data_IF_201780400408
#
_entry.id   IF_201780400408
#
_cell.length_a   1.000
_cell.length_b   1.000
_cell.length_c   1.000
_cell.angle_alpha   90.00
_cell.angle_beta   90.00
_cell.angle_gamma   90.00
#
_symmetry.space_group_name_H-M   'P 1'
#
loop_
_entity.id
_entity.type
_entity.pdbx_description
1 polymer ?
#
# COMPACT_ATOMS: atom_id res chain seq x y z
N UNK A 1 9.62 -15.15 19.08
CA UNK A 1 8.92 -16.43 19.14
C UNK A 1 9.90 -18.07 18.38
N UNK A 2 10.40 -17.04 17.56
CA UNK A 2 10.94 -18.20 16.84
C UNK A 2 12.73 -18.82 16.76
N UNK A 3 12.96 -17.84 18.07
CA UNK A 3 14.68 -18.33 18.61
C UNK A 3 15.62 -17.52 17.46
N UNK A 4 15.22 -16.73 16.92
CA UNK A 4 15.95 -15.96 15.97
C UNK A 4 16.73 -14.55 16.88
N UNK A 5 17.96 -14.35 16.90
CA UNK A 5 18.25 -12.92 17.65
C UNK A 5 17.77 -11.87 17.17
N UNK A 6 17.30 -11.47 18.38
CA UNK A 6 16.77 -10.05 18.46
C UNK A 6 17.39 -9.03 17.11
N UNK A 7 18.49 -8.80 16.91
CA UNK A 7 19.29 -8.11 15.71
C UNK A 7 18.50 -8.33 14.23
N UNK A 8 18.24 -9.74 14.43
CA UNK A 8 17.29 -9.60 12.94
C UNK A 8 16.24 -8.82 12.81
N UNK A 9 15.45 -9.04 13.82
CA UNK A 9 13.91 -7.73 13.72
C UNK A 9 13.90 -6.53 13.49
N UNK A 10 15.97 -6.16 14.23
CA UNK A 10 16.46 -4.76 14.00
C UNK A 10 16.70 -4.13 12.52
N UNK A 11 17.27 -5.46 12.02
CA UNK A 11 17.59 -5.16 10.64
C UNK A 11 16.58 -5.24 9.50
N UNK A 12 15.42 -6.37 9.72
CA UNK A 12 13.93 -6.47 9.26
C UNK A 12 14.04 -5.06 9.27
N UNK A 13 13.40 -4.39 10.26
CA UNK A 13 12.72 -2.79 10.23
C UNK A 13 13.21 -1.61 9.50
N UNK A 14 14.99 -1.89 9.53
CA UNK A 14 15.63 -0.99 8.64
C UNK A 14 15.82 -1.26 7.10
N UNK A 15 15.75 -2.27 7.09
CA UNK A 15 15.45 -2.74 5.72
C UNK A 15 14.13 -2.56 4.88
N UNK A 16 12.62 -2.45 5.81
CA UNK A 16 11.53 -1.81 5.35
C UNK A 16 11.87 -0.48 4.78
N UNK A 17 12.38 0.53 6.34
CA UNK A 17 12.48 1.57 6.02
C UNK A 17 13.05 1.61 4.97
N UNK A 18 14.38 1.54 4.14
CA UNK A 18 15.25 1.73 3.28
C UNK A 18 14.33 1.46 1.67
N UNK A 19 13.78 -0.04 1.90
CA UNK A 19 12.90 -0.18 0.80
C UNK A 19 11.86 0.62 0.56
N UNK A 20 11.48 1.33 1.44
CA UNK A 20 9.97 2.14 1.69
C UNK A 20 10.45 3.23 0.60
N UNK A 21 11.34 3.75 1.02
CA UNK A 21 12.05 4.78 0.27
C UNK A 21 12.36 4.65 -1.11
N UNK A 22 12.77 3.77 -1.77
CA UNK A 22 13.05 3.22 -3.41
C UNK A 22 11.30 3.03 -3.36
N UNK A 23 10.64 2.44 -3.00
CA UNK A 23 9.28 2.43 -3.28
C UNK A 23 8.10 3.16 -3.58
N UNK A 24 8.20 4.25 -2.56
CA UNK A 24 7.69 5.17 -2.87
C UNK A 24 8.27 6.33 -4.15
N UNK A 25 9.52 6.26 -4.31
CA UNK A 25 10.05 7.37 -5.20
C UNK A 25 9.61 6.64 -6.55
N UNK A 26 9.79 5.57 -6.63
CA UNK A 26 8.94 4.37 -7.77
C UNK A 26 7.77 4.57 -8.07
N UNK A 27 7.22 4.62 -7.35
CA UNK A 27 5.45 4.48 -7.36
C UNK A 27 5.66 6.19 -7.56
N UNK A 28 5.70 6.93 -7.16
CA UNK A 28 5.77 8.17 -7.92
C UNK A 28 5.92 8.76 -9.21
N UNK A 29 7.20 8.35 -9.47
CA UNK A 29 7.86 8.28 -10.86
C UNK A 29 6.66 7.77 -12.16
N UNK A 30 6.30 6.41 -11.46
CA UNK A 30 5.78 5.94 -12.31
C UNK A 30 3.94 6.33 -12.32
N UNK A 31 3.33 6.99 -11.20
CA UNK A 31 2.36 7.28 -11.09
C UNK A 31 1.76 9.05 -11.75
N UNK A 32 3.09 9.25 -12.76
CA UNK A 32 3.24 10.42 -13.62
C UNK A 32 2.64 9.65 -14.91
N UNK A 33 2.92 8.81 -15.15
CA UNK A 33 3.09 7.87 -16.33
C UNK A 33 2.34 6.63 -17.03
N UNK A 34 1.77 6.15 -15.79
CA UNK A 34 0.61 4.86 -15.74
C UNK A 34 -0.11 5.29 -15.22
N UNK A 35 -1.95 4.07 -15.41
CA UNK A 35 -2.90 4.41 -14.66
C UNK A 35 -2.58 4.47 -12.94
N UNK A 36 -2.49 5.09 -12.37
CA UNK A 36 -2.88 5.13 -10.71
C UNK A 36 -3.39 3.98 -10.26
N UNK A 37 -4.93 3.79 -10.57
CA UNK A 37 -5.36 2.44 -10.13
C UNK A 37 -4.94 1.32 -10.57
N UNK A 38 -4.19 1.29 -11.91
CA UNK A 38 -3.53 -0.50 -12.15
C UNK A 38 -2.18 -0.57 -10.99
N UNK A 39 -1.39 0.38 -10.94
CA UNK A 39 -0.85 0.71 -9.49
C UNK A 39 -1.11 0.05 -8.72
N UNK A 40 -2.15 0.84 -7.83
CA UNK A 40 -2.88 0.49 -6.92
C UNK A 40 -2.93 -0.94 -6.84
N UNK A 41 -3.62 -1.15 -7.93
CA UNK A 41 -4.11 -3.06 -7.94
C UNK A 41 -2.38 -3.83 -7.69
N UNK A 42 -1.69 -3.22 -8.50
CA UNK A 42 -0.80 -4.40 -8.75
C UNK A 42 -0.16 -4.30 -7.21
N UNK A 43 0.03 -3.42 -6.55
CA UNK A 43 0.56 -3.11 -4.98
C UNK A 43 -0.10 -3.91 -4.22
N UNK A 44 -1.69 -3.70 -3.97
CA UNK A 44 -1.74 -4.85 -3.39
C UNK A 44 -1.87 -6.33 -3.35
N UNK A 45 -2.03 -6.71 -5.44
CA UNK A 45 -1.40 -7.89 -5.78
C UNK A 45 -0.19 -8.41 -4.70
N UNK A 46 0.77 -7.54 -5.03
CA UNK A 46 2.31 -7.78 -4.77
C UNK A 46 2.35 -8.05 -3.01
N UNK A 47 1.44 -7.39 -2.29
CA UNK A 47 2.04 -7.69 -1.00
C UNK A 47 0.52 -9.26 -0.92
N UNK A 48 -0.57 -9.29 -1.17
CA UNK A 48 -0.80 -10.38 -1.16
C UNK A 48 -0.19 -11.85 -1.51
N UNK A 49 0.87 -11.95 -2.67
CA UNK A 49 1.66 -12.28 -3.22
C UNK A 49 2.91 -12.44 -2.14
N UNK A 50 3.18 -11.78 -1.16
CA UNK A 50 4.37 -11.89 -0.55
C UNK A 50 3.81 -12.15 0.78
N UNK A 51 3.14 -12.08 0.96
CA UNK A 51 2.46 -12.03 2.56
C UNK A 51 2.13 -13.98 2.40
N UNK A 52 1.58 -14.62 1.29
CA UNK A 52 1.71 -15.49 0.66
C UNK A 52 2.78 -16.84 0.80
N UNK A 53 3.76 -16.05 0.15
CA UNK A 53 4.67 -16.58 -0.25
C UNK A 53 5.84 -16.74 1.03
N UNK A 54 5.72 -15.75 1.89
CA UNK A 54 6.25 -15.68 3.15
C UNK A 54 5.77 -16.79 4.19
N UNK A 55 4.13 -17.02 4.01
CA UNK A 55 3.55 -18.21 4.95
C UNK A 55 3.79 -19.42 4.33
N UNK A 56 4.30 -19.62 3.59
CA UNK A 56 4.15 -21.20 2.23
C UNK A 56 5.81 -21.49 2.56
N UNK A 57 6.95 -20.78 2.57
CA UNK A 57 8.31 -20.93 2.45
C UNK A 57 8.83 -21.02 4.37
N UNK A 58 10.01 -21.72 4.31
CA UNK A 58 10.16 -22.51 5.66
C UNK A 58 11.01 -20.57 6.06
N UNK A 59 10.49 -20.61 7.94
CA UNK A 59 11.39 -19.51 7.61
C UNK A 59 12.54 -19.40 8.13
N UNK A 60 13.33 -18.53 7.64
CA UNK A 60 14.69 -18.28 8.16
C UNK A 60 14.71 -16.85 7.88
N UNK A 61 16.32 -16.76 8.04
CA UNK A 61 16.57 -15.30 8.38
C UNK A 61 16.52 -14.97 6.71
N UNK A 62 16.98 -15.33 5.48
CA UNK A 62 16.95 -14.96 4.34
C UNK A 62 15.24 -15.04 3.66
N UNK A 63 14.15 -15.63 4.54
CA UNK A 63 13.07 -15.35 4.22
C UNK A 63 12.43 -14.16 4.93
N UNK A 64 12.99 -13.89 6.16
CA UNK A 64 12.72 -12.91 6.90
C UNK A 64 13.66 -11.59 5.84
N UNK A 65 14.27 -11.44 5.57
CA UNK A 65 15.14 -10.61 4.71
C UNK A 65 14.09 -10.02 3.52
N UNK A 66 14.40 -10.84 2.65
CA UNK A 66 13.49 -10.77 1.57
C UNK A 66 11.82 -10.89 1.79
N UNK A 67 11.52 -11.40 2.53
CA UNK A 67 10.04 -10.42 3.03
C UNK A 67 10.12 -9.18 3.01
N UNK A 68 10.91 -8.75 4.10
CA UNK A 68 10.91 -7.93 4.61
C UNK A 68 11.59 -6.43 3.49
N UNK A 69 12.08 -6.81 2.73
CA UNK A 69 12.09 -6.05 1.31
C UNK A 69 11.15 -5.38 1.03
N UNK A 70 10.61 -6.99 0.21
CA UNK A 70 9.51 -6.61 -0.29
C UNK A 70 8.52 -5.87 -0.32
N UNK A 71 7.91 -6.03 1.28
CA UNK A 71 6.78 -5.53 1.98
C UNK A 71 7.06 -4.07 2.20
N UNK A 72 8.66 -3.61 2.36
CA UNK A 72 9.50 -2.66 2.45
C UNK A 72 8.90 -1.61 1.24
N UNK A 73 8.87 -2.25 0.08
CA UNK A 73 9.33 -1.75 -1.50
C UNK A 73 7.56 -1.31 -1.29
N UNK A 74 6.83 -2.09 -1.12
CA UNK A 74 5.21 -1.83 -1.13
C UNK A 74 4.42 -0.91 -0.51
N UNK A 75 5.25 -0.93 0.64
CA UNK A 75 4.96 -0.14 2.08
C UNK A 75 3.60 0.83 1.59
N UNK A 76 4.89 2.35 1.60
CA UNK A 76 4.49 3.71 1.16
C UNK A 76 4.15 3.63 -0.34
N UNK A 77 4.47 2.56 -1.33
CA UNK A 77 3.82 2.78 -2.76
C UNK A 77 2.83 3.30 -2.96
N UNK A 78 1.89 3.21 -2.04
CA UNK A 78 0.37 3.52 -2.62
C UNK A 78 -0.25 4.89 -1.70
N UNK A 79 1.16 5.97 -1.49
CA UNK A 79 0.60 6.46 -1.31
C UNK A 79 0.73 8.10 -2.50
N UNK A 80 1.62 8.16 -3.15
CA UNK A 80 2.11 8.55 -4.45
C UNK A 80 0.31 8.50 -4.91
N UNK A 81 0.26 7.09 -6.05
CA UNK A 81 -1.60 7.22 -6.88
C UNK A 81 -2.44 7.54 -6.35
N UNK A 82 -2.39 7.47 -4.56
CA UNK A 82 -3.84 7.53 -3.88
C UNK A 82 -3.44 9.21 -3.83
N UNK A 83 -2.92 10.15 -3.52
CA UNK A 83 -2.74 11.12 -3.57
C UNK A 83 -3.11 12.02 -5.33
N UNK A 84 -2.28 10.86 -6.00
CA UNK A 84 -2.61 11.55 -7.36
C UNK A 84 -4.08 11.61 -7.90
N UNK A 85 -5.01 10.28 -7.46
CA UNK A 85 -6.43 10.17 -7.34
C UNK A 85 -7.29 11.01 -7.03
N UNK A 86 -6.86 11.83 -5.45
CA UNK A 86 -7.42 12.67 -4.80
C UNK A 86 -7.20 13.67 -5.77
N UNK A 87 -6.62 13.93 -6.23
CA UNK A 87 -6.43 15.46 -6.81
C UNK A 87 -6.66 15.15 -8.54
N UNK A 88 -7.15 14.29 -9.18
CA UNK A 88 -7.81 13.76 -10.10
C UNK A 88 -9.09 14.21 -9.96
N UNK A 89 -9.60 13.73 -9.06
CA UNK A 89 -10.90 13.36 -8.98
C UNK A 89 -11.93 14.83 -8.18
N UNK A 90 -11.27 15.37 -7.59
CA UNK A 90 -11.17 16.60 -6.92
C UNK A 90 -10.82 17.66 -6.86
N UNK A 91 -9.70 17.70 -7.78
CA UNK A 91 -8.72 18.82 -8.06
C UNK A 91 -8.02 19.27 -6.52
N UNK A 92 -7.39 20.02 -6.88
CA UNK A 92 -6.35 20.82 -5.80
C UNK A 92 -6.53 21.73 -4.85
N UNK A 93 -7.83 22.03 -4.74
CA UNK A 93 -8.57 23.01 -3.71
C UNK A 93 -8.82 22.43 -2.77
N UNK A 94 -9.15 20.95 -3.02
CA UNK A 94 -9.85 20.68 -1.14
C UNK A 94 -8.57 19.14 -0.74
N UNK A 95 -7.79 18.95 -1.91
CA UNK A 95 -6.50 17.93 -1.42
C UNK A 95 -6.15 18.05 -0.50
N UNK A 96 -6.07 18.60 0.64
CA UNK A 96 -5.76 18.62 1.82
C UNK A 96 -6.41 18.10 2.80
N UNK A 97 -7.77 18.60 2.81
CA UNK A 97 -8.78 17.87 3.17
C UNK A 97 -9.16 16.97 3.39
N UNK A 98 -9.27 16.22 1.83
CA UNK A 98 -9.77 14.90 1.34
C UNK A 98 -8.41 14.20 1.57
N UNK A 99 -7.52 14.22 1.67
CA UNK A 99 -6.24 13.36 1.60
C UNK A 99 -6.12 13.34 3.21
N UNK A 100 -6.59 14.24 4.18
CA UNK A 100 -6.66 13.65 5.50
C UNK A 100 -7.17 12.71 6.15
N UNK A 101 -8.39 13.25 5.30
CA UNK A 101 -9.54 12.11 5.46
C UNK A 101 -9.18 10.88 5.14
N UNK A 102 -8.44 10.61 4.03
CA UNK A 102 -7.74 9.15 3.67
C UNK A 102 -6.84 8.55 4.36
N UNK A 103 -6.30 9.50 4.64
CA UNK A 103 -5.10 9.21 6.02
C UNK A 103 -5.75 8.80 7.18
N UNK A 104 -6.93 9.61 7.99
CA UNK A 104 -7.55 9.28 8.96
C UNK A 104 -7.66 7.95 8.89
N UNK A 105 -8.20 7.41 7.77
CA UNK A 105 -8.51 6.02 7.46
C UNK A 105 -7.85 5.22 7.69
N UNK A 106 -6.82 5.42 6.96
CA UNK A 106 -5.61 4.17 7.01
C UNK A 106 -4.67 4.33 8.57
N UNK A 107 -5.09 5.34 9.49
CA UNK A 107 -4.43 5.53 10.98
C UNK A 107 -5.25 4.51 11.66
N UNK A 108 -6.75 4.92 11.32
CA UNK A 108 -7.91 4.04 12.38
C UNK A 108 -7.08 2.25 11.80
N UNK A 109 -7.05 2.41 10.22
CA UNK A 109 -7.01 0.60 9.76
C UNK A 109 -5.60 0.04 10.42
N UNK A 110 -4.53 0.88 10.79
CA UNK A 110 -3.38 0.36 11.02
C UNK A 110 -3.51 -0.03 12.54
N UNK A 111 -4.31 0.99 13.46
CA UNK A 111 -4.77 0.92 14.70
C UNK A 111 -5.55 -0.34 15.02
N UNK A 112 -6.50 -0.75 14.63
CA UNK A 112 -7.53 -1.93 14.27
C UNK A 112 -6.43 -3.22 13.90
N UNK A 113 -5.56 -3.32 13.03
CA UNK A 113 -4.90 -4.45 12.56
C UNK A 113 -3.99 -4.64 13.68
N UNK A 114 -3.15 -3.62 14.24
CA UNK A 114 -2.14 -3.79 15.89
C UNK A 114 -2.66 -4.66 16.66
N UNK A 115 -3.93 -3.38 17.17
CA UNK A 115 -4.89 -4.03 18.20
C UNK A 115 -5.19 -5.77 17.43
N UNK A 116 -5.86 -5.99 16.60
CA UNK A 116 -7.16 -7.10 16.23
C UNK A 116 -5.51 -8.62 16.61
N UNK A 117 -3.85 -8.11 16.13
CA UNK A 117 -3.19 -8.94 16.03
C UNK A 117 -2.81 -8.94 17.59
N UNK A 118 -2.59 -8.26 18.24
CA UNK A 118 -2.29 -8.58 19.62
C UNK A 118 -3.08 -9.25 20.03
N UNK A 119 -4.55 -9.02 20.20
CA UNK A 119 -5.66 -9.70 20.62
C UNK A 119 -5.54 -11.58 20.33
N UNK A 120 -5.47 -11.43 18.91
CA UNK A 120 -5.46 -12.61 18.12
C UNK A 120 -3.93 -13.78 18.56
N UNK A 121 -3.08 -13.48 18.78
CA UNK A 121 -1.69 -13.53 19.84
C UNK A 121 -2.37 -13.99 21.61
N UNK A 122 -2.91 -12.86 22.12
CA UNK A 122 -3.04 -13.45 23.57
C UNK A 122 -4.32 -14.54 23.30
N UNK A 123 -5.34 -14.85 22.61
CA UNK A 123 -6.15 -16.04 22.04
C UNK A 123 -5.93 -17.04 22.26
N UNK A 124 -5.24 -17.13 20.69
CA UNK A 124 -4.64 -18.22 20.43
C UNK A 124 -2.82 -18.57 20.16
N UNK A 125 -2.05 -17.69 20.34
CA UNK A 125 -0.96 -17.66 20.69
C UNK A 125 -0.55 -17.73 19.33
N UNK A 126 -1.12 -17.06 18.23
CA UNK A 126 -0.62 -17.41 16.74
C UNK A 126 -0.92 -16.04 15.77
N UNK A 127 0.14 -15.57 14.94
CA UNK A 127 -0.52 -14.09 14.38
C UNK A 127 -0.71 -14.92 13.02
N UNK A 128 -1.68 -15.99 12.28
CA UNK A 128 -1.62 -16.63 11.03
C UNK A 128 -3.33 -16.11 11.40
N UNK A 129 -4.13 -16.08 12.00
CA UNK A 129 -5.03 -15.13 11.66
C UNK A 129 -5.00 -13.72 11.13
N UNK A 130 -4.24 -12.92 11.62
CA UNK A 130 -3.42 -11.24 11.24
C UNK A 130 -3.26 -11.54 9.73
N UNK A 131 -2.37 -12.82 9.44
CA UNK A 131 -1.70 -12.66 8.37
C UNK A 131 -2.93 -13.31 7.29
N UNK A 132 -4.13 -13.67 7.11
CA UNK A 132 -5.13 -14.30 6.40
C UNK A 132 -6.39 -13.11 6.24
N UNK A 133 -6.05 -12.35 7.25
CA UNK A 133 -6.92 -10.88 7.12
C UNK A 133 -6.20 -9.86 6.26
N UNK A 134 -4.89 -9.97 6.12
CA UNK A 134 -3.81 -9.07 5.64
C UNK A 134 -4.42 -9.69 4.04
N UNK A 135 -3.99 -11.04 4.11
CA UNK A 135 -4.22 -11.41 2.46
C UNK A 135 -5.58 -10.86 1.77
N UNK A 136 -6.97 -11.48 2.57
CA UNK A 136 -7.77 -11.33 2.23
C UNK A 136 -8.09 -9.18 1.81
N UNK A 137 -8.38 -8.92 2.67
CA UNK A 137 -7.97 -7.15 3.10
C UNK A 137 -7.12 -6.38 1.86
N UNK A 138 -6.17 -7.61 1.10
CA UNK A 138 -5.11 -7.26 0.30
C UNK A 138 -6.07 -7.67 -1.22
N UNK A 139 -6.56 -8.62 -1.00
CA UNK A 139 -7.47 -9.10 -2.53
C UNK A 139 -8.59 -7.89 -2.57
N UNK A 140 -9.43 -7.68 -1.27
CA UNK A 140 -10.42 -6.67 -1.67
C UNK A 140 -10.12 -5.07 -2.15
N UNK A 141 -8.80 -4.68 -1.44
CA UNK A 141 -8.69 -3.50 -1.73
C UNK A 141 -8.16 -3.74 -3.69
N UNK A 142 -7.49 -4.63 -3.99
CA UNK A 142 -7.21 -4.65 -5.65
C UNK A 142 -8.63 -4.88 -6.23
N UNK A 143 -9.23 -5.62 -5.51
CA UNK A 143 -10.48 -5.53 -6.56
C UNK A 143 -11.49 -4.19 -6.58
N UNK A 144 -10.94 -3.54 -5.39
CA UNK A 144 -12.09 -1.80 -5.12
C UNK A 144 -11.16 -0.76 -6.23
N UNK A 145 -9.78 -1.28 -6.49
CA UNK A 145 -9.43 -0.29 -7.24
C UNK A 145 -9.06 -0.37 -8.83
N UNK A 146 -10.17 -1.46 -9.06
CA UNK A 146 -10.12 -2.36 -10.75
C UNK A 146 -11.19 -1.50 -11.30
N UNK A 147 -12.51 -1.17 -10.72
CA UNK A 147 -13.26 -0.46 -11.86
C UNK A 147 -13.69 1.09 -11.54
N UNK A 148 -12.19 1.32 -10.75
CA UNK A 148 -12.16 3.14 -11.03
C UNK A 148 -11.68 3.82 -12.77
N UNK A 149 -12.37 4.49 -13.22
CA UNK A 149 -12.59 4.83 -14.27
C UNK A 149 -11.35 6.61 -14.41
N UNK A 150 -9.88 6.47 -14.41
CA UNK A 150 -9.66 7.86 -14.65
C UNK A 150 -9.63 8.43 -16.43
N UNK A 151 -9.75 8.02 -17.19
CA UNK A 151 -9.94 8.32 -18.65
C UNK A 151 -10.96 9.15 -18.86
N UNK A 152 -12.37 8.56 -18.20
CA UNK A 152 -13.93 9.84 -18.21
C UNK A 152 -13.26 10.99 -17.61
N UNK A 153 -12.61 10.97 -16.04
CA UNK A 153 -12.10 12.70 -15.64
C UNK A 153 -11.38 13.48 -16.37
N UNK A 154 -9.87 12.63 -16.90
CA UNK A 154 -9.06 13.85 -17.82
C UNK A 154 -9.78 14.46 -19.10
N UNK A 155 -10.25 13.66 -19.85
CA UNK A 155 -11.14 13.83 -20.88
C UNK A 155 -11.96 15.06 -20.52
N UNK A 156 -12.91 14.98 -19.61
CA UNK A 156 -13.68 15.70 -18.82
C UNK A 156 -13.21 17.05 -18.34
N UNK A 157 -12.06 17.17 -18.20
CA UNK A 157 -11.72 18.50 -17.21
C UNK A 157 -10.88 18.83 -19.31
N UNK A 158 -10.40 18.39 -20.00
CA UNK A 158 -9.69 19.12 -21.23
C UNK A 158 -10.56 19.50 -21.84
N UNK A 159 -11.87 19.03 -22.31
CA UNK A 159 -13.50 19.47 -22.67
C UNK A 159 -14.47 20.77 -21.87
N UNK A 160 -13.33 21.07 -20.94
CA UNK A 160 -14.04 21.90 -19.98
C UNK A 160 -13.19 23.32 -19.72
N UNK A 161 -11.94 22.62 -20.26
CA UNK A 161 -11.03 23.65 -20.23
C UNK A 161 -11.24 25.16 -21.49
N UNK A 162 -11.36 26.31 -21.17
CA UNK A 162 -11.83 27.30 -21.79
C UNK A 162 -10.09 27.37 -23.25
N UNK A 163 -11.18 27.22 -24.52
CA UNK A 163 -10.37 27.00 -25.43
C UNK A 163 -9.04 28.30 -25.65
N UNK A 164 -8.83 29.11 -24.75
CA UNK A 164 -7.68 30.04 -24.94
C UNK A 164 -6.24 29.83 -23.87
N UNK A 165 -6.23 28.32 -23.57
CA UNK A 165 -4.77 28.69 -22.75
C UNK A 165 -3.79 27.52 -23.86
N UNK A 166 -3.64 27.25 -24.95
CA UNK A 166 -2.81 26.65 -25.52
C UNK A 166 -1.61 27.65 -25.87
N UNK A 167 -0.79 28.12 -25.44
CA UNK A 167 0.32 28.60 -25.37
C UNK A 167 1.57 27.67 -25.29
#
# INVERSE_FOLDING_TARGET
DLGFDPQVGAWSISLIGLCNVIGAYYAGVLSGTHSMRALLTMIYLGRVAAITIFLVMPVSILSIMLFSAGMGFLWLATVPPTSGLVALFFGTRYMSFLYGIVFLSHQLGSFSGVWLGAWLYEHYGSYNGIWYAGIFLGIVAALLHWPIKENDYSESLLSTAPSGSRV
#
